data_IF_323264468542
#
_entry.id   IF_323264468542
#
_cell.length_a   1.000
_cell.length_b   1.000
_cell.length_c   1.000
_cell.angle_alpha   90.00
_cell.angle_beta   90.00
_cell.angle_gamma   90.00
#
_symmetry.space_group_name_H-M   'P 1'
#
loop_
_entity.id
_entity.type
_entity.pdbx_description
1 polymer ?
#
# COMPACT_ATOMS: atom_id res chain seq x y z
N UNK A 1 -10.05 17.15 -12.36
CA UNK A 1 -8.61 17.24 -13.49
C UNK A 1 -7.36 16.76 -12.32
N UNK A 2 -7.76 15.13 -11.89
CA UNK A 2 -7.36 14.37 -12.05
C UNK A 2 -5.65 13.92 -12.40
N UNK A 3 -4.86 15.08 -12.19
CA UNK A 3 -3.01 15.06 -12.85
C UNK A 3 -2.30 14.89 -11.36
N UNK A 4 -2.78 14.57 -10.23
CA UNK A 4 -1.40 14.16 -9.42
C UNK A 4 -0.88 13.14 -9.96
N UNK A 5 0.85 13.33 -10.13
CA UNK A 5 1.61 12.30 -10.16
C UNK A 5 1.21 11.05 -9.40
N UNK A 6 0.65 11.05 -7.92
CA UNK A 6 0.26 10.18 -7.05
C UNK A 6 -0.72 9.19 -7.81
N UNK A 7 -1.79 10.09 -8.22
CA UNK A 7 -3.43 9.07 -8.83
C UNK A 7 -2.63 8.05 -9.90
N UNK A 8 -1.98 8.99 -10.97
CA UNK A 8 -1.24 7.90 -12.37
C UNK A 8 -0.78 7.00 -12.01
N UNK A 9 -0.08 7.03 -10.40
CA UNK A 9 0.93 5.81 -10.26
C UNK A 9 0.37 5.00 -9.70
N UNK A 10 -0.19 5.71 -8.07
CA UNK A 10 -1.67 4.49 -8.15
C UNK A 10 -2.61 4.00 -8.95
N UNK A 11 -2.99 4.08 -9.88
CA UNK A 11 -4.25 3.59 -10.79
C UNK A 11 -2.86 2.57 -11.64
N UNK A 12 -1.59 2.97 -11.91
CA UNK A 12 -0.77 2.15 -12.82
C UNK A 12 -0.57 0.73 -11.87
N UNK A 13 -0.35 1.11 -10.40
CA UNK A 13 0.47 0.03 -9.70
C UNK A 13 -1.50 -1.13 -9.38
N UNK A 14 -2.53 -0.12 -9.43
CA UNK A 14 -3.87 -0.92 -9.09
C UNK A 14 -4.10 -2.08 -9.61
N UNK A 15 -4.09 -2.73 -10.58
CA UNK A 15 -4.18 -4.12 -11.22
C UNK A 15 -3.49 -5.47 -10.22
N UNK A 16 -1.89 -4.80 -9.99
CA UNK A 16 -1.12 -5.79 -9.31
C UNK A 16 -1.53 -5.50 -7.81
N UNK A 17 -2.23 -4.45 -7.18
CA UNK A 17 -2.59 -4.49 -5.88
C UNK A 17 -3.70 -4.95 -5.40
N UNK A 18 -5.00 -4.77 -6.64
CA UNK A 18 -6.43 -5.04 -6.58
C UNK A 18 -6.33 -6.61 -6.33
N UNK A 19 -5.58 -7.61 -6.76
CA UNK A 19 -6.09 -8.95 -6.09
C UNK A 19 -5.72 -9.22 -4.31
N UNK A 20 -5.40 -8.46 -3.46
CA UNK A 20 -4.63 -8.49 -2.32
C UNK A 20 -5.94 -7.43 -1.25
N UNK A 21 -6.92 -7.31 -2.59
CA UNK A 21 -8.34 -6.45 -1.93
C UNK A 21 -8.01 -4.75 -1.32
N UNK A 22 -6.50 -4.50 -2.27
CA UNK A 22 -5.95 -2.73 -2.03
C UNK A 22 -6.75 -2.13 -3.19
N UNK A 23 -6.85 -0.95 -2.68
CA UNK A 23 -7.11 0.22 -3.81
C UNK A 23 -5.59 1.18 -4.05
N UNK A 24 -6.25 1.77 -5.18
CA UNK A 24 -5.19 2.71 -5.95
C UNK A 24 -4.37 4.00 -4.57
N UNK A 25 -5.47 4.02 -3.36
CA UNK A 25 -4.26 4.71 -2.81
C UNK A 25 -4.08 4.17 -1.73
N UNK A 26 -4.18 3.06 -1.17
CA UNK A 26 -3.28 2.21 -0.67
C UNK A 26 -2.01 2.08 -1.60
N UNK A 27 -2.18 1.76 -2.95
CA UNK A 27 -1.04 1.99 -3.59
C UNK A 27 0.24 2.70 -3.48
N UNK A 28 -0.27 4.06 -3.69
CA UNK A 28 0.03 5.43 -3.30
C UNK A 28 0.71 5.32 -1.85
N UNK A 29 0.17 4.98 -1.00
CA UNK A 29 0.95 4.67 0.31
C UNK A 29 2.27 3.78 0.13
N UNK A 30 1.28 2.67 -0.48
CA UNK A 30 2.75 1.81 0.18
C UNK A 30 3.87 2.22 -0.95
N UNK A 31 4.03 3.07 -1.96
CA UNK A 31 5.04 3.39 -2.76
C UNK A 31 5.89 4.63 -1.97
N UNK A 32 5.13 5.59 -1.39
CA UNK A 32 5.56 6.58 -0.46
C UNK A 32 6.13 6.22 1.07
N UNK A 33 5.66 4.82 1.53
CA UNK A 33 5.93 4.24 2.22
C UNK A 33 7.54 3.53 2.43
N UNK A 34 8.17 3.91 1.16
CA UNK A 34 9.27 3.56 0.56
C UNK A 34 10.69 4.34 0.94
N UNK A 35 9.94 6.07 1.38
CA UNK A 35 10.78 6.80 1.68
C UNK A 35 10.52 6.75 3.31
N UNK A 36 9.52 6.81 3.75
CA UNK A 36 9.75 6.43 5.44
C UNK A 36 8.17 5.63 6.05
N UNK A 37 8.44 4.52 6.74
CA UNK A 37 7.27 3.50 6.78
C UNK A 37 6.10 5.06 7.56
N UNK A 38 6.40 5.85 8.17
CA UNK A 38 5.82 6.51 8.95
C UNK A 38 4.80 7.51 7.92
N UNK A 39 4.98 7.88 6.56
CA UNK A 39 4.29 8.64 5.86
C UNK A 39 3.13 8.30 5.01
N UNK A 40 3.14 6.78 5.34
CA UNK A 40 2.30 6.00 4.91
C UNK A 40 0.53 6.57 5.38
N UNK A 41 0.53 6.80 6.96
CA UNK A 41 -0.54 7.11 7.37
C UNK A 41 -0.64 8.73 6.41
N UNK A 42 0.16 9.14 6.67
CA UNK A 42 -0.08 11.04 5.97
C UNK A 42 -0.26 11.18 4.55
N UNK A 43 0.18 10.22 3.99
CA UNK A 43 -0.18 10.00 2.64
C UNK A 43 -1.31 9.24 2.14
N UNK A 44 -2.10 8.60 3.41
CA UNK A 44 -3.32 7.88 3.02
C UNK A 44 -4.41 9.67 3.47
N UNK A 45 -3.88 10.11 4.59
CA UNK A 45 -4.80 11.76 5.22
C UNK A 45 -4.91 12.45 3.93
N UNK A 46 -3.72 13.09 3.07
CA UNK A 46 -3.62 14.08 2.13
C UNK A 46 -5.04 13.30 0.93
N UNK A 47 -4.37 12.07 0.55
CA UNK A 47 -5.12 11.64 -0.41
C UNK A 47 -6.40 11.36 -0.66
N UNK A 48 -7.53 11.29 1.22
CA UNK A 48 -9.01 11.14 1.69
C UNK A 48 -9.06 12.64 1.26
N UNK A 49 -8.35 13.35 2.04
CA UNK A 49 -8.78 14.82 2.11
C UNK A 49 -8.70 15.42 0.45
N UNK A 50 -7.99 15.25 -0.59
CA UNK A 50 -8.17 15.58 -1.65
C UNK A 50 -9.29 15.15 -2.58
N UNK A 51 -9.85 13.67 -2.00
CA UNK A 51 -10.61 13.33 -2.91
C UNK A 51 -11.77 13.49 -2.36
N UNK A 52 -12.39 14.08 -1.05
CA UNK A 52 -13.47 14.94 -0.38
C UNK A 52 -13.29 16.21 -0.72
N UNK A 53 -13.92 16.53 -1.54
CA UNK A 53 -14.04 17.36 -2.30
C UNK A 53 -15.41 18.98 -1.14
N UNK A 54 -15.80 18.54 -0.25
CA UNK A 54 -16.87 18.14 0.27
C UNK A 54 -16.69 18.68 1.89
N UNK A 55 -16.76 20.15 1.80
CA UNK A 55 -16.49 20.99 2.79
C UNK A 55 -16.61 20.65 4.39
N UNK A 56 -16.15 19.21 4.69
CA UNK A 56 -15.67 18.51 6.30
C UNK A 56 -14.46 17.83 6.36
N UNK A 57 -13.39 18.50 7.01
CA UNK A 57 -12.52 17.70 6.86
C UNK A 57 -12.89 16.37 8.02
N UNK A 58 -12.90 15.49 7.21
CA UNK A 58 -13.81 13.92 8.10
C UNK A 58 -12.24 13.59 8.87
N UNK A 59 -12.03 13.10 9.99
CA UNK A 59 -10.76 12.72 10.66
C UNK A 59 -10.55 11.44 9.66
N UNK A 60 -9.32 11.00 9.30
CA UNK A 60 -8.78 9.97 8.33
C UNK A 60 -9.50 8.50 8.08
N UNK A 61 -10.04 8.45 9.95
CA UNK A 61 -10.46 7.08 11.14
C UNK A 61 -12.22 6.92 10.10
N UNK A 62 -12.45 8.12 9.83
CA UNK A 62 -14.29 8.56 9.65
C UNK A 62 -14.48 8.29 8.01
N UNK A 63 -12.81 8.71 7.61
CA UNK A 63 -12.79 9.01 5.65
C UNK A 63 -12.35 6.94 5.33
N UNK A 64 -12.09 6.48 6.45
CA UNK A 64 -11.24 4.86 6.15
C UNK A 64 -13.29 4.31 6.28
N UNK A 65 -13.49 4.62 7.07
CA UNK A 65 -14.61 3.58 7.53
C UNK A 65 -16.00 4.03 6.13
N UNK A 66 -15.95 5.17 6.21
CA UNK A 66 -17.06 5.77 4.86
C UNK A 66 -16.77 4.78 3.67
N UNK A 67 -15.27 4.73 3.51
CA UNK A 67 -15.12 4.33 2.28
C UNK A 67 -15.34 2.68 1.62
N UNK A 68 -15.82 3.30 0.36
CA UNK A 68 -16.88 1.68 -0.25
C UNK A 68 -16.16 1.94 -1.29
N UNK A 69 -15.97 0.46 -1.93
CA UNK A 69 -15.12 -0.22 -3.33
C UNK A 69 -16.86 0.20 -3.97
N UNK A 70 -16.50 0.03 -5.38
CA UNK A 70 -17.70 0.16 -6.73
C UNK A 70 -19.11 -0.64 -6.34
N UNK A 71 -18.67 -1.58 -5.97
CA UNK A 71 -19.23 -3.37 -5.40
C UNK A 71 -20.17 -3.32 -3.56
N UNK A 72 -20.04 -1.42 -3.38
CA UNK A 72 -20.38 -1.29 -2.09
C UNK A 72 -19.80 -2.01 -0.97
N UNK A 73 -18.94 -2.72 -1.17
CA UNK A 73 -18.18 -3.45 0.04
C UNK A 73 -17.28 -2.42 0.46
N UNK A 74 -17.45 -2.60 1.78
CA UNK A 74 -16.16 -1.56 2.78
C UNK A 74 -14.72 -2.01 1.88
N UNK A 75 -13.98 -1.14 1.79
CA UNK A 75 -12.73 -0.53 1.42
C UNK A 75 -11.65 -1.62 2.45
N UNK A 76 -11.96 -1.02 3.29
CA UNK A 76 -10.70 -1.58 4.83
C UNK A 76 -11.73 -2.63 5.72
N UNK A 77 -11.15 -3.94 5.24
CA UNK A 77 -11.75 -4.56 6.00
C UNK A 77 -10.78 -5.93 6.88
N UNK A 78 -11.23 -6.48 7.56
CA UNK A 78 -10.17 -6.80 8.42
C UNK A 78 -9.01 -7.68 7.67
N UNK A 79 -9.59 -8.67 6.85
CA UNK A 79 -8.68 -9.17 5.78
C UNK A 79 -7.41 -8.03 5.19
N UNK A 80 -8.28 -7.03 4.43
CA UNK A 80 -7.34 -6.26 3.87
C UNK A 80 -6.37 -5.57 4.90
N UNK A 81 -6.75 -4.99 6.56
CA UNK A 81 -5.99 -4.64 7.10
C UNK A 81 -5.01 -5.92 7.66
N UNK A 82 -5.43 -7.00 7.93
CA UNK A 82 -4.23 -7.91 8.69
C UNK A 82 -3.45 -8.09 7.17
N UNK A 83 -4.18 -8.56 6.03
CA UNK A 83 -2.98 -8.45 4.61
C UNK A 83 -2.28 -7.37 4.52
N UNK A 84 -2.12 -6.41 5.33
CA UNK A 84 -1.54 -5.19 4.79
C UNK A 84 -0.34 -4.86 5.66
N UNK A 85 -0.82 -5.30 7.61
CA UNK A 85 0.10 -5.89 8.25
C UNK A 85 1.33 -6.90 7.68
N UNK A 86 0.65 -7.98 7.25
CA UNK A 86 1.81 -9.04 6.81
C UNK A 86 2.39 -8.25 5.68
N UNK A 87 2.17 -7.61 4.70
CA UNK A 87 3.13 -6.72 4.18
C UNK A 87 4.26 -6.31 4.64
N UNK A 88 3.67 -5.08 5.51
CA UNK A 88 4.38 -4.08 6.02
C UNK A 88 5.61 -5.33 6.98
N UNK A 89 5.38 -6.29 7.60
CA UNK A 89 5.95 -6.61 8.34
C UNK A 89 7.38 -7.45 7.86
N UNK A 90 7.03 -7.84 6.40
CA UNK A 90 7.83 -8.66 5.60
C UNK A 90 8.63 -7.67 4.26
N UNK A 91 7.95 -6.48 3.96
CA UNK A 91 8.64 -5.67 3.01
C UNK A 91 9.84 -5.23 3.65
N UNK A 92 10.91 -5.45 3.02
CA UNK A 92 12.01 -4.34 3.24
C UNK A 92 12.08 -3.58 2.33
N UNK A 93 11.51 -2.52 2.61
CA UNK A 93 11.31 -0.90 2.18
C UNK A 93 12.56 -0.04 3.24
N UNK A 94 13.70 -0.57 3.59
CA UNK A 94 14.29 0.76 4.23
C UNK A 94 15.02 1.20 3.41
N UNK A 95 15.40 1.89 2.68
CA UNK A 95 15.95 3.21 1.75
C UNK A 95 17.37 3.08 2.40
N UNK A 96 17.62 2.83 3.36
CA UNK A 96 18.92 3.11 4.28
C UNK A 96 19.70 1.48 3.71
N UNK A 97 19.29 0.58 4.03
CA UNK A 97 19.58 -0.94 3.81
C UNK A 97 20.75 -1.00 2.24
N UNK A 98 19.94 -0.45 1.56
CA UNK A 98 19.66 -0.41 0.03
C UNK A 98 20.70 0.63 -0.80
N UNK A 99 20.95 1.66 0.22
CA UNK A 99 21.91 2.42 0.02
C UNK A 99 23.52 1.79 0.38
N UNK A 100 23.24 1.17 1.77
CA UNK A 100 24.52 0.27 2.12
C UNK A 100 24.80 -0.32 1.59
N UNK A 101 24.11 -1.43 1.06
CA UNK A 101 24.29 -2.44 0.42
C UNK A 101 24.99 -2.48 -1.22
N UNK A 102 24.51 -1.03 -1.56
CA UNK A 102 24.99 -0.51 -2.89
C UNK A 102 26.54 -0.65 -3.20
N UNK A 103 26.70 0.53 -1.77
CA UNK A 103 28.11 0.98 -1.68
C UNK A 103 28.82 -0.34 -1.18
N UNK A 104 28.35 -1.38 -0.51
CA UNK A 104 29.53 -2.25 -0.40
C UNK A 104 29.61 -3.35 -1.55
N UNK A 105 28.82 -3.58 -2.34
CA UNK A 105 28.09 -4.12 -3.37
C UNK A 105 29.38 -3.53 -4.86
N UNK A 106 28.49 -2.74 -4.54
CA UNK A 106 29.16 -1.57 -6.17
C UNK A 106 28.04 -1.73 -7.33
N UNK A 107 27.29 -2.42 -6.81
CA UNK A 107 26.24 -2.66 -8.04
C UNK A 107 25.19 -2.37 -7.62
N UNK A 108 24.25 -2.24 -8.79
CA UNK A 108 22.67 -2.23 -8.44
C UNK A 108 21.74 -3.33 -8.52
N UNK A 109 22.06 -4.25 -9.22
CA UNK A 109 22.14 -5.66 -9.40
C UNK A 109 21.44 -6.54 -7.64
N UNK A 110 22.36 -6.88 -7.17
CA UNK A 110 22.01 -7.55 -5.21
C UNK A 110 20.89 -6.48 -4.94
N UNK A 111 21.02 -5.16 -4.12
CA UNK A 111 20.02 -4.37 -3.57
C UNK A 111 18.53 -4.55 -4.37
N UNK A 112 18.55 -4.76 -5.85
CA UNK A 112 17.01 -4.59 -6.97
C UNK A 112 16.95 -6.51 -6.34
N UNK A 113 17.93 -7.35 -6.36
CA UNK A 113 17.20 -8.55 -6.40
C UNK A 113 17.15 -8.95 -5.13
N UNK A 114 17.54 -8.30 -3.94
CA UNK A 114 16.90 -8.48 -2.67
C UNK A 114 15.47 -7.67 -1.95
N UNK A 115 15.48 -6.72 -2.47
CA UNK A 115 13.76 -6.18 -2.45
C UNK A 115 12.88 -6.60 -3.35
N UNK A 116 13.67 -7.03 -4.22
CA UNK A 116 12.27 -8.08 -5.44
C UNK A 116 11.84 -9.17 -4.60
N UNK A 117 12.77 -9.83 -3.92
CA UNK A 117 12.45 -11.10 -3.30
C UNK A 117 11.52 -10.85 -2.34
N UNK A 118 12.08 -10.31 -1.13
CA UNK A 118 11.31 -9.80 0.06
C UNK A 118 9.75 -9.31 -0.61
N UNK A 119 9.77 -8.06 -1.22
CA UNK A 119 8.56 -7.82 -1.81
C UNK A 119 7.58 -8.77 -2.54
N UNK A 120 8.17 -10.05 -3.10
CA UNK A 120 7.58 -10.60 -3.59
C UNK A 120 7.10 -11.70 -3.07
N UNK A 121 8.00 -12.24 -1.48
CA UNK A 121 7.59 -12.57 -0.68
C UNK A 121 6.23 -12.76 0.30
N UNK A 122 6.80 -10.95 0.56
CA UNK A 122 5.50 -10.35 1.26
C UNK A 122 4.13 -10.32 0.01
N UNK A 123 4.10 -10.21 -1.13
CA UNK A 123 3.14 -10.23 -1.90
C UNK A 123 2.51 -11.43 -1.79
N UNK A 124 3.05 -12.64 -1.87
CA UNK A 124 2.69 -13.72 -1.91
C UNK A 124 1.88 -14.22 -0.35
N UNK A 125 2.55 -13.65 0.68
CA UNK A 125 1.76 -14.41 2.20
C UNK A 125 0.80 -12.87 2.32
N UNK A 126 1.12 -12.42 1.62
CA UNK A 126 -0.24 -10.66 1.71
C UNK A 126 -1.71 -11.40 1.30
N UNK A 127 -1.07 -11.92 -0.26
CA UNK A 127 -1.79 -12.64 -1.07
C UNK A 127 -2.84 -13.69 -0.37
N UNK A 128 -2.06 -14.55 0.34
CA UNK A 128 -2.28 -15.71 1.09
C UNK A 128 -3.57 -15.35 1.87
N UNK A 129 -2.81 -14.64 2.68
CA UNK A 129 -3.30 -14.26 4.07
C UNK A 129 -5.24 -13.41 3.61
N UNK A 130 -4.72 -12.34 2.67
CA UNK A 130 -5.95 -11.86 1.92
C UNK A 130 -7.12 -12.58 1.89
N UNK A 131 -6.47 -13.86 0.90
CA UNK A 131 -7.57 -15.11 0.91
C UNK A 131 -8.06 -15.83 1.95
N UNK A 132 -7.00 -16.34 2.74
CA UNK A 132 -7.75 -17.11 3.63
C UNK A 132 -8.56 -16.34 4.66
N UNK A 133 -8.37 -15.18 5.20
CA UNK A 133 -9.34 -14.55 6.28
C UNK A 133 -10.53 -14.23 5.03
N UNK A 134 -10.65 -13.60 3.92
CA UNK A 134 -11.59 -13.70 3.37
C UNK A 134 -12.79 -14.39 3.43
N UNK A 135 -12.37 -15.80 2.90
CA UNK A 135 -12.68 -17.19 3.23
C UNK A 135 -13.61 -17.30 4.13
N UNK A 136 -12.59 -17.06 5.49
CA UNK A 136 -12.95 -17.27 6.78
C UNK A 136 -14.08 -16.40 6.95
N UNK A 137 -14.20 -14.94 6.63
CA UNK A 137 -14.91 -13.97 6.92
C UNK A 137 -16.16 -13.67 6.26
N UNK A 138 -16.28 -14.36 4.97
CA UNK A 138 -17.87 -14.66 4.20
C UNK A 138 -18.69 -15.64 4.57
#
# INVERSE_FOLDING_TARGET
MEHSIASRLGHALEPVVRPLGYDWRMAVGIVSAFATREIFVSTLGITYSVADTGDRVKSLTSAMQADRRPDGSPVWTVATGASLLVWFVLAMQCLSTLVVVKQETGDWRWPVVQVLFMNGLAYVLAYGCYNVLRVLSG
#
